data_IF_946632066649
#
_entry.id   IF_946632066649
#
_cell.length_a   1.000
_cell.length_b   1.000
_cell.length_c   1.000
_cell.angle_alpha   90.00
_cell.angle_beta   90.00
_cell.angle_gamma   90.00
#
_symmetry.space_group_name_H-M   'P 1'
#
loop_
_entity.id
_entity.type
_entity.pdbx_description
1 polymer ?
#
# COMPACT_ATOMS: atom_id res chain seq x y z
N UNK A 1 -60.54 34.19 59.31
CA UNK A 1 -59.89 34.67 58.23
C UNK A 1 -58.32 34.59 58.19
N UNK A 2 -57.62 33.96 57.43
CA UNK A 2 -58.08 33.47 56.17
C UNK A 2 -57.12 31.82 56.24
N UNK A 3 -58.21 31.17 55.28
CA UNK A 3 -57.03 29.92 54.81
C UNK A 3 -56.41 30.22 53.46
N UNK A 4 -55.24 29.85 53.80
CA UNK A 4 -54.46 29.60 53.04
C UNK A 4 -53.88 28.31 52.35
N UNK A 5 -54.47 27.83 51.20
CA UNK A 5 -54.20 26.54 50.86
C UNK A 5 -52.44 26.47 50.12
N UNK A 6 -51.98 25.37 50.78
CA UNK A 6 -50.78 24.28 50.00
C UNK A 6 -51.22 23.97 48.75
N UNK A 7 -50.63 24.75 47.25
CA UNK A 7 -51.21 24.64 46.38
C UNK A 7 -49.91 22.94 45.92
N UNK A 8 -50.85 21.59 45.70
CA UNK A 8 -49.81 20.62 45.59
C UNK A 8 -49.63 20.87 43.83
N UNK A 9 -48.16 20.77 43.95
CA UNK A 9 -46.98 21.17 42.72
C UNK A 9 -47.61 18.88 42.11
N UNK A 10 -48.28 19.21 41.13
CA UNK A 10 -48.50 17.88 40.30
C UNK A 10 -47.50 17.50 39.51
N UNK A 11 -46.70 16.70 40.20
CA UNK A 11 -46.27 15.81 38.91
C UNK A 11 -46.88 15.48 37.93
N UNK A 12 -47.37 15.24 36.37
CA UNK A 12 -47.90 14.45 35.76
C UNK A 12 -47.84 14.40 34.16
N UNK A 13 -47.03 15.83 34.03
CA UNK A 13 -47.17 16.85 32.88
C UNK A 13 -46.24 15.84 31.53
N UNK A 14 -45.05 14.88 31.95
CA UNK A 14 -43.97 14.65 31.39
C UNK A 14 -44.22 13.07 30.87
N UNK A 15 -44.86 12.12 31.58
CA UNK A 15 -45.48 10.70 31.03
C UNK A 15 -46.58 10.92 29.75
N UNK A 16 -47.39 12.01 30.11
CA UNK A 16 -48.56 11.91 29.30
C UNK A 16 -48.19 12.61 28.02
N UNK A 17 -47.19 13.60 27.58
CA UNK A 17 -46.47 14.34 26.97
C UNK A 17 -45.96 13.15 26.03
N UNK A 18 -45.04 12.58 26.65
CA UNK A 18 -44.19 10.76 25.97
C UNK A 18 -45.56 10.22 25.64
N UNK A 19 -46.29 10.04 26.43
CA UNK A 19 -47.50 8.97 25.61
C UNK A 19 -48.25 9.33 24.48
N UNK A 20 -48.50 10.76 24.55
CA UNK A 20 -49.54 11.50 23.27
C UNK A 20 -48.07 11.20 21.79
N UNK A 21 -46.80 11.43 22.12
CA UNK A 21 -46.01 11.50 20.76
C UNK A 21 -45.70 9.71 20.64
N UNK A 22 -45.93 9.38 21.43
CA UNK A 22 -45.38 7.38 21.06
C UNK A 22 -46.75 7.54 20.23
N UNK A 23 -48.46 7.21 20.85
CA UNK A 23 -48.90 6.91 20.02
C UNK A 23 -49.05 7.96 18.37
N UNK A 24 -48.86 8.83 18.44
CA UNK A 24 -48.76 9.62 17.12
C UNK A 24 -47.52 8.76 15.87
N UNK A 25 -46.33 8.97 16.53
CA UNK A 25 -45.10 8.48 15.79
C UNK A 25 -45.20 6.63 15.87
N UNK A 26 -45.76 6.21 16.22
CA UNK A 26 -46.31 4.26 16.19
C UNK A 26 -46.94 3.66 14.99
N UNK A 27 -47.86 4.54 14.47
CA UNK A 27 -48.07 3.73 12.90
C UNK A 27 -46.81 4.17 12.14
N UNK A 28 -46.15 5.24 11.89
CA UNK A 28 -45.22 5.50 10.72
C UNK A 28 -43.90 5.01 11.22
N UNK A 29 -43.66 4.86 12.76
CA UNK A 29 -42.31 3.47 13.08
C UNK A 29 -42.79 1.86 12.86
N UNK A 30 -43.89 1.29 12.56
CA UNK A 30 -44.60 0.25 12.48
C UNK A 30 -43.93 -0.17 10.90
N UNK A 31 -44.27 1.11 9.95
CA UNK A 31 -43.82 1.00 8.33
C UNK A 31 -42.45 1.16 8.08
N UNK A 32 -42.15 2.26 8.81
CA UNK A 32 -40.48 3.03 8.32
C UNK A 32 -39.64 1.90 8.96
N UNK A 33 -39.65 1.33 10.02
CA UNK A 33 -38.51 0.57 10.65
C UNK A 33 -38.03 -0.75 9.82
N UNK A 34 -39.50 -1.71 9.60
CA UNK A 34 -39.09 -2.72 8.35
C UNK A 34 -38.01 -2.19 7.59
N UNK A 35 -38.75 -1.13 6.71
CA UNK A 35 -37.77 -0.60 5.47
C UNK A 35 -36.48 -0.30 5.57
N UNK A 36 -36.10 0.29 6.63
CA UNK A 36 -34.79 1.23 7.04
C UNK A 36 -34.37 -0.64 7.55
N UNK A 37 -34.74 -1.45 7.96
CA UNK A 37 -34.01 -2.97 8.62
C UNK A 37 -34.01 -3.59 7.08
N UNK A 38 -34.67 -3.60 6.46
CA UNK A 38 -34.68 -4.60 5.15
C UNK A 38 -33.59 -3.58 4.06
N UNK A 39 -34.03 -2.34 4.21
CA UNK A 39 -32.53 -1.82 3.22
C UNK A 39 -31.21 -2.00 4.10
N UNK A 40 -30.66 -1.51 5.49
CA UNK A 40 -29.96 -2.00 5.93
C UNK A 40 -29.59 -3.43 5.73
N UNK A 41 -30.36 -4.52 5.79
CA UNK A 41 -30.18 -5.51 5.70
C UNK A 41 -29.42 -6.56 4.24
N UNK A 42 -29.75 -5.64 3.06
CA UNK A 42 -29.63 -5.49 1.80
C UNK A 42 -28.83 -5.41 1.65
N UNK A 43 -27.96 -4.00 2.00
CA UNK A 43 -26.62 -3.54 2.25
C UNK A 43 -25.62 -4.22 2.54
N UNK A 44 -25.73 -4.93 3.79
CA UNK A 44 -25.11 -5.87 4.41
C UNK A 44 -24.94 -7.35 3.49
N UNK A 45 -25.92 -7.80 3.45
CA UNK A 45 -25.84 -8.91 2.36
C UNK A 45 -24.78 -8.97 1.16
N UNK A 46 -25.33 -7.42 0.21
CA UNK A 46 -24.41 -7.03 -0.79
C UNK A 46 -23.19 -7.12 -0.47
N UNK A 47 -22.48 -6.39 0.82
CA UNK A 47 -21.15 -6.36 1.33
C UNK A 47 -20.70 -7.63 1.64
N UNK A 48 -21.25 -8.52 2.01
CA UNK A 48 -21.11 -9.80 2.88
C UNK A 48 -20.45 -10.77 0.93
N UNK A 49 -21.44 -10.19 0.32
CA UNK A 49 -21.40 -11.16 -1.15
C UNK A 49 -20.71 -10.35 -1.98
N UNK A 50 -19.60 -9.19 -1.71
CA UNK A 50 -18.96 -8.65 -2.71
C UNK A 50 -17.71 -9.40 -1.54
N UNK A 51 -17.76 -9.08 -0.23
CA UNK A 51 -16.06 -10.04 0.38
C UNK A 51 -16.28 -11.29 -0.33
N UNK A 52 -16.62 -11.87 0.10
CA UNK A 52 -16.80 -13.61 0.24
C UNK A 52 -16.62 -13.58 -1.93
N UNK A 53 -16.88 -12.88 -2.98
CA UNK A 53 -16.46 -13.06 -3.76
C UNK A 53 -14.99 -13.02 -3.81
N UNK A 54 -14.29 -11.68 -3.82
CA UNK A 54 -13.36 -11.26 -3.81
C UNK A 54 -12.27 -12.22 -2.70
N UNK A 55 -12.88 -12.94 -1.58
CA UNK A 55 -12.01 -13.61 -1.37
C UNK A 55 -11.50 -14.94 -2.44
N UNK A 56 -12.61 -15.74 -2.97
CA UNK A 56 -12.88 -17.11 -4.16
C UNK A 56 -11.78 -16.69 -4.89
N UNK A 57 -11.16 -14.94 -5.24
CA UNK A 57 -10.76 -15.08 -6.35
C UNK A 57 -9.07 -14.64 -5.92
N UNK A 58 -8.96 -14.07 -4.52
CA UNK A 58 -7.87 -14.16 -3.92
C UNK A 58 -7.14 -16.09 -4.04
N UNK A 59 -8.19 -16.92 -3.27
CA UNK A 59 -7.91 -18.11 -3.23
C UNK A 59 -7.63 -18.73 -5.25
N UNK A 60 -8.08 -18.12 -6.08
CA UNK A 60 -8.30 -18.70 -7.55
C UNK A 60 -6.73 -18.58 -8.00
N UNK A 61 -6.52 -16.64 -7.72
CA UNK A 61 -4.88 -16.02 -7.58
C UNK A 61 -3.97 -17.02 -7.19
N UNK A 62 -3.81 -17.35 -6.16
CA UNK A 62 -2.71 -18.35 -4.68
C UNK A 62 -2.70 -19.47 -5.08
N UNK A 63 -3.55 -20.26 -5.79
CA UNK A 63 -3.58 -21.58 -6.62
C UNK A 63 -3.32 -21.58 -8.18
N UNK A 64 -2.56 -19.56 -8.12
CA UNK A 64 -1.92 -19.82 -9.68
C UNK A 64 -2.81 -19.89 -10.85
N UNK A 65 -4.39 -19.62 -10.74
CA UNK A 65 -5.31 -19.53 -11.94
C UNK A 65 -5.28 -17.80 -12.07
N UNK A 66 -5.11 -17.22 -13.37
CA UNK A 66 -5.66 -16.13 -13.13
C UNK A 66 -6.90 -15.91 -13.89
N UNK A 67 -7.27 -14.58 -13.18
CA UNK A 67 -8.65 -14.01 -12.22
C UNK A 67 -8.49 -12.37 -12.81
N UNK A 68 -9.60 -11.80 -13.75
CA UNK A 68 -9.83 -10.47 -13.59
C UNK A 68 -10.28 -9.94 -12.75
N UNK A 69 -9.19 -8.78 -12.42
CA UNK A 69 -9.23 -7.90 -10.67
C UNK A 69 -9.62 -6.52 -11.66
N UNK A 70 -11.13 -6.18 -11.33
CA UNK A 70 -11.45 -4.57 -11.98
C UNK A 70 -10.47 -3.54 -10.79
N UNK A 71 -10.65 -2.33 -11.35
CA UNK A 71 -9.50 -1.32 -10.01
C UNK A 71 -10.29 -0.72 -9.41
N UNK A 72 -11.61 -1.45 -8.93
CA UNK A 72 -12.38 -0.56 -7.52
C UNK A 72 -12.44 -2.10 -6.70
N UNK A 73 -11.53 -2.87 -6.87
CA UNK A 73 -11.26 -4.08 -6.12
C UNK A 73 -10.78 -3.83 -4.66
N UNK A 74 -10.88 -4.68 -4.21
CA UNK A 74 -10.67 -4.45 -2.79
C UNK A 74 -8.68 -4.23 -2.86
N UNK A 75 -8.21 -3.76 -2.17
CA UNK A 75 -6.65 -3.63 -1.78
C UNK A 75 -6.03 -5.04 -2.11
N UNK A 76 -6.54 -6.00 -1.29
CA UNK A 76 -5.98 -7.19 -1.00
C UNK A 76 -6.03 -7.67 -1.92
N UNK A 77 -7.31 -8.10 -2.79
CA UNK A 77 -7.55 -8.46 -4.10
C UNK A 77 -6.56 -8.02 -5.14
N UNK A 78 -6.31 -6.67 -5.11
CA UNK A 78 -5.25 -5.97 -6.13
C UNK A 78 -4.09 -6.59 -6.15
N UNK A 79 -3.41 -6.46 -4.68
CA UNK A 79 -2.35 -6.98 -4.11
C UNK A 79 -2.42 -8.02 -4.29
N UNK A 80 -3.04 -9.26 -4.25
CA UNK A 80 -2.96 -10.95 -4.67
C UNK A 80 -2.97 -11.08 -6.37
N UNK A 81 -3.24 -9.96 -6.75
CA UNK A 81 -3.21 -9.96 -8.54
C UNK A 81 -1.37 -9.42 -8.71
N UNK A 82 -1.25 -8.76 -8.02
CA UNK A 82 0.46 -7.85 -8.05
C UNK A 82 1.61 -8.90 -7.79
N UNK A 83 0.68 -10.03 -6.74
CA UNK A 83 2.10 -10.86 -6.40
C UNK A 83 2.09 -11.91 -7.38
N UNK A 84 0.61 -12.44 -8.13
CA UNK A 84 0.70 -13.26 -8.77
C UNK A 84 1.34 -12.87 -10.27
N UNK A 85 1.25 -11.72 -10.64
CA UNK A 85 2.18 -11.35 -11.32
C UNK A 85 3.98 -11.23 -11.48
N UNK A 86 4.19 -10.42 -10.49
CA UNK A 86 5.31 -10.64 -9.62
C UNK A 86 5.82 -12.07 -9.48
N UNK A 87 5.32 -12.98 -9.21
CA UNK A 87 5.98 -14.08 -8.91
C UNK A 87 5.91 -15.11 -10.43
N UNK A 88 5.44 -14.54 -11.50
CA UNK A 88 5.51 -15.29 -13.12
C UNK A 88 6.74 -13.85 -13.94
N UNK A 89 7.46 -13.44 -13.16
CA UNK A 89 8.43 -12.03 -13.51
C UNK A 89 7.27 -11.37 -14.58
N UNK A 90 6.33 -10.76 -14.08
CA UNK A 90 5.10 -9.80 -15.13
C UNK A 90 5.85 -8.79 -14.39
N UNK A 91 6.71 -8.18 -13.76
CA UNK A 91 7.11 -7.17 -13.96
C UNK A 91 6.37 -5.39 -13.47
N UNK A 92 5.74 -5.10 -15.23
CA UNK A 92 4.93 -4.02 -15.49
C UNK A 92 4.04 -3.95 -15.20
N UNK A 93 3.39 -5.16 -15.68
CA UNK A 93 1.87 -5.48 -14.71
C UNK A 93 1.75 -5.98 -13.43
N UNK A 94 2.62 -6.24 -12.69
CA UNK A 94 2.61 -5.82 -10.85
C UNK A 94 2.76 -4.18 -10.61
N UNK A 95 3.63 -3.25 -11.62
CA UNK A 95 4.03 -2.52 -11.01
C UNK A 95 3.16 -1.55 -11.18
N UNK A 96 2.02 -1.56 -12.23
CA UNK A 96 1.10 -1.12 -12.47
C UNK A 96 0.03 -0.94 -11.20
N UNK A 97 -0.45 -2.64 -10.85
CA UNK A 97 -1.01 -2.78 -9.30
C UNK A 97 -0.41 -1.91 -8.36
N UNK A 98 0.95 -1.59 -8.31
CA UNK A 98 1.00 -1.90 -6.60
C UNK A 98 1.12 0.07 -7.06
N UNK A 99 1.31 0.99 -8.10
CA UNK A 99 0.91 2.25 -8.24
C UNK A 99 -0.49 2.30 -8.11
N UNK A 100 -1.75 1.89 -8.33
CA UNK A 100 -2.31 1.77 -7.89
C UNK A 100 -3.10 2.42 -6.61
N UNK A 101 -2.08 0.96 -5.82
CA UNK A 101 -2.94 0.80 -4.47
C UNK A 101 -1.60 1.72 -3.44
N UNK A 102 -0.51 2.44 -4.06
CA UNK A 102 -0.07 3.82 -3.79
C UNK A 102 -0.83 4.69 -3.56
N UNK A 103 -1.27 5.10 -4.84
CA UNK A 103 -2.16 6.49 -5.26
C UNK A 103 -3.86 5.91 -4.23
N UNK A 104 -3.76 4.96 -3.88
CA UNK A 104 -5.05 5.04 -2.95
C UNK A 104 -4.80 4.89 -1.78
N UNK A 105 -3.70 5.50 -1.36
CA UNK A 105 -2.60 5.27 -0.05
C UNK A 105 -2.81 3.86 0.79
N UNK A 106 -3.06 2.51 0.45
CA UNK A 106 -3.36 1.76 0.94
C UNK A 106 -2.22 0.97 1.96
N UNK A 107 -2.46 0.70 2.42
CA UNK A 107 -1.14 0.16 3.83
C UNK A 107 -0.80 -1.20 3.09
N UNK A 108 -1.60 -1.63 1.53
CA UNK A 108 -1.04 -2.85 1.23
C UNK A 108 0.20 -2.93 -0.22
N UNK A 109 0.20 -1.35 -0.46
CA UNK A 109 1.47 -0.64 -1.01
C UNK A 109 2.81 -1.29 -0.82
N UNK A 110 3.20 -1.26 1.18
CA UNK A 110 4.19 -1.28 1.02
C UNK A 110 4.62 -2.87 0.57
N UNK A 111 3.54 -3.87 0.65
CA UNK A 111 3.78 -5.53 0.48
C UNK A 111 4.15 -5.23 -0.86
N UNK A 112 3.47 -4.74 -1.70
CA UNK A 112 3.23 -4.46 -3.11
C UNK A 112 4.34 -4.13 -3.90
N UNK A 113 5.10 -3.13 -3.34
CA UNK A 113 6.58 -2.94 -3.95
C UNK A 113 7.80 -4.16 -3.24
N UNK A 114 7.58 -4.94 -1.76
CA UNK A 114 8.35 -5.51 -1.64
C UNK A 114 7.81 -7.00 -2.78
N UNK A 115 7.27 -7.29 -2.87
CA UNK A 115 7.00 -8.27 -4.48
C UNK A 115 7.49 -8.00 -5.50
N UNK A 116 7.34 -6.80 -5.85
CA UNK A 116 8.07 -6.08 -7.20
C UNK A 116 9.82 -6.00 -6.85
N UNK A 117 10.27 -5.76 -5.80
CA UNK A 117 11.74 -6.06 -5.48
C UNK A 117 12.06 -7.11 -5.27
N UNK A 118 11.56 -8.10 -4.68
CA UNK A 118 11.54 -9.50 -5.34
C UNK A 118 12.07 -10.45 -6.85
N UNK A 119 10.80 -9.93 -7.25
CA UNK A 119 10.36 -9.98 -8.96
C UNK A 119 12.10 -9.73 -9.76
N UNK A 120 12.47 -8.44 -9.43
CA UNK A 120 13.36 -7.70 -10.12
C UNK A 120 14.62 -8.49 -9.65
N UNK A 121 14.61 -8.88 -8.36
CA UNK A 121 16.09 -9.22 -7.50
C UNK A 121 16.30 -10.82 -8.30
N UNK A 122 14.87 -11.84 -8.54
CA UNK A 122 15.38 -12.79 -9.40
C UNK A 122 15.42 -12.66 -10.95
N UNK A 123 15.00 -11.92 -11.39
CA UNK A 123 15.51 -11.53 -12.81
C UNK A 123 16.74 -10.82 -12.90
N UNK A 124 17.40 -10.45 -11.61
CA UNK A 124 18.87 -9.65 -11.39
C UNK A 124 19.68 -11.45 -11.65
N UNK A 125 19.68 -11.89 -10.54
CA UNK A 125 20.56 -13.51 -10.37
C UNK A 125 20.12 -14.41 -11.48
N UNK A 126 19.16 -14.17 -11.97
CA UNK A 126 19.22 -14.86 -13.27
C UNK A 126 19.66 -14.79 -14.69
N UNK A 127 20.19 -12.92 -14.77
CA UNK A 127 21.15 -12.33 -15.71
C UNK A 127 22.88 -12.76 -15.37
N UNK A 128 22.95 -12.19 -13.58
CA UNK A 128 24.16 -12.98 -13.18
C UNK A 128 24.82 -14.12 -13.20
N UNK A 129 23.45 -15.04 -12.92
CA UNK A 129 23.94 -16.28 -13.34
C UNK A 129 24.30 -16.97 -14.94
N UNK A 130 24.33 -16.02 -15.51
CA UNK A 130 24.45 -16.19 -17.22
C UNK A 130 25.81 -15.16 -17.52
N UNK A 131 26.30 -14.74 -16.42
CA UNK A 131 27.32 -13.29 -16.80
C UNK A 131 26.76 -12.06 -17.22
N UNK A 132 25.26 -12.39 -17.55
CA UNK A 132 24.81 -11.08 -17.79
C UNK A 132 24.90 -9.93 -17.27
N UNK A 133 26.32 -8.86 -17.08
CA UNK A 133 27.02 -8.11 -15.53
C UNK A 133 25.34 -6.72 -15.96
N UNK A 134 25.26 -6.77 -17.23
CA UNK A 134 25.27 -5.51 -17.86
C UNK A 134 23.71 -4.99 -17.91
N UNK A 135 22.25 -5.88 -18.12
CA UNK A 135 20.80 -5.70 -17.49
C UNK A 135 20.70 -6.50 -16.17
N UNK A 136 21.59 -7.32 -15.39
CA UNK A 136 21.45 -7.40 -14.19
C UNK A 136 21.84 -5.80 -13.29
N UNK A 137 21.97 -4.97 -13.35
CA UNK A 137 22.36 -3.68 -12.77
C UNK A 137 21.34 -2.85 -12.96
N UNK A 138 20.73 -2.45 -13.48
CA UNK A 138 19.60 -1.59 -13.51
C UNK A 138 18.25 -2.30 -12.73
N UNK A 139 18.15 -3.72 -12.37
CA UNK A 139 17.77 -4.45 -11.98
C UNK A 139 17.80 -4.66 -10.17
N UNK A 140 18.98 -4.29 -10.30
CA UNK A 140 19.52 -4.39 -8.54
C UNK A 140 19.12 -3.44 -8.29
N UNK A 141 19.03 -1.90 -8.89
CA UNK A 141 19.36 -0.45 -8.48
C UNK A 141 17.48 -0.27 -8.23
N UNK A 142 16.12 -0.88 -9.00
CA UNK A 142 15.45 -0.55 -8.87
C UNK A 142 14.75 -1.34 -7.88
N UNK A 143 15.05 -2.70 -7.71
CA UNK A 143 14.73 -3.36 -6.54
C UNK A 143 15.32 -2.67 -5.29
N UNK A 144 16.39 -2.23 -5.39
CA UNK A 144 17.05 -1.26 -3.43
C UNK A 144 15.79 -0.28 -3.68
N UNK A 145 15.33 0.36 -4.51
CA UNK A 145 14.59 1.53 -4.77
C UNK A 145 13.20 1.28 -4.03
N UNK A 146 12.84 -0.17 -4.67
CA UNK A 146 11.44 -0.57 -4.12
C UNK A 146 11.33 -1.40 -2.53
N UNK A 147 12.70 -1.75 -2.14
CA UNK A 147 12.85 -2.43 -0.90
C UNK A 147 12.75 -1.21 0.11
N UNK A 148 13.50 0.02 -0.24
CA UNK A 148 13.29 1.44 0.32
C UNK A 148 11.78 1.86 0.47
N UNK A 149 11.21 1.93 -0.43
CA UNK A 149 9.91 2.47 -0.72
C UNK A 149 8.96 1.54 -0.04
N UNK A 150 8.99 0.33 0.54
CA UNK A 150 8.48 -0.21 1.31
C UNK A 150 8.68 -0.05 2.83
N UNK A 151 10.19 -0.11 2.71
CA UNK A 151 10.04 0.65 4.63
C UNK A 151 9.92 1.91 4.64
N UNK A 152 9.81 2.60 3.91
CA UNK A 152 9.21 4.03 4.08
C UNK A 152 7.67 3.82 4.80
N UNK A 153 7.16 2.98 3.78
CA UNK A 153 5.88 3.01 4.11
C UNK A 153 5.32 1.62 5.81
N UNK A 154 6.04 1.00 5.61
CA UNK A 154 6.30 0.12 6.90
C UNK A 154 7.71 -0.12 7.38
N UNK A 155 8.22 0.46 8.34
CA UNK A 155 9.55 0.39 9.05
C UNK A 155 9.59 -0.52 9.75
N UNK A 156 8.77 -1.25 9.94
CA UNK A 156 8.68 -3.03 11.01
C UNK A 156 8.66 -4.19 9.92
N UNK A 157 9.12 -3.52 8.76
CA UNK A 157 9.14 -4.91 7.69
C UNK A 157 10.34 -5.23 7.52
N UNK A 158 10.65 -6.39 8.06
CA UNK A 158 11.73 -7.20 8.64
C UNK A 158 12.30 -8.03 6.80
N UNK A 159 11.44 -8.80 6.73
CA UNK A 159 11.73 -9.20 5.11
C UNK A 159 12.40 -8.49 4.19
N UNK A 160 11.98 -6.80 4.00
CA UNK A 160 11.88 -6.24 3.13
C UNK A 160 13.72 -5.46 3.58
N UNK A 161 13.88 -5.36 5.01
CA UNK A 161 15.28 -4.94 5.43
C UNK A 161 16.22 -6.35 5.21
N UNK A 162 15.48 -7.19 5.06
CA UNK A 162 16.87 -8.65 4.92
C UNK A 162 16.85 -8.31 3.71
N UNK A 163 16.16 -8.48 3.01
CA UNK A 163 15.95 -8.46 1.31
C UNK A 163 17.02 -7.07 0.78
N UNK A 164 16.79 -5.97 1.57
CA UNK A 164 17.32 -5.12 0.85
C UNK A 164 19.01 -4.46 1.26
N UNK A 165 19.54 -5.51 2.46
CA UNK A 165 20.96 -5.93 2.81
C UNK A 165 21.23 -6.96 1.69
N UNK A 166 20.39 -7.37 1.41
CA UNK A 166 21.06 -8.66 0.15
C UNK A 166 21.58 -7.77 -0.78
N UNK A 167 20.33 -6.94 -1.55
CA UNK A 167 20.60 -5.94 -2.68
C UNK A 167 22.04 -5.39 -2.75
N UNK A 168 21.71 -4.80 -1.63
CA UNK A 168 23.13 -3.92 -1.54
C UNK A 168 24.38 -4.43 -1.47
N UNK A 169 24.46 -5.81 -0.81
CA UNK A 169 25.85 -6.27 -1.07
C UNK A 169 26.04 -6.45 -2.23
N UNK A 170 24.97 -7.42 -2.98
CA UNK A 170 25.85 -7.26 -4.67
C UNK A 170 26.11 -5.98 -5.35
N UNK A 171 25.52 -4.74 -5.07
CA UNK A 171 25.71 -3.37 -5.70
C UNK A 171 27.86 -3.50 -5.11
N UNK A 172 27.79 -3.90 -4.08
CA UNK A 172 29.11 -3.56 -3.56
C UNK A 172 29.96 -4.69 -4.24
N UNK A 173 29.78 -6.21 -4.20
CA UNK A 173 30.37 -7.54 -4.87
C UNK A 173 30.76 -6.74 -6.24
N UNK A 174 29.68 -6.62 -6.64
CA UNK A 174 29.82 -6.32 -8.37
C UNK A 174 29.72 -4.62 -9.06
N UNK A 175 30.68 -4.24 -8.55
CA UNK A 175 30.95 -2.48 -8.63
C UNK A 175 30.75 -2.35 -9.72
N UNK A 176 31.09 -2.93 -11.25
CA UNK A 176 30.36 -2.73 -12.47
C UNK A 176 29.00 -2.22 -12.77
N UNK A 177 28.24 -2.92 -11.89
CA UNK A 177 26.89 -2.98 -11.71
C UNK A 177 26.45 -1.47 -11.47
N UNK A 178 27.11 -0.45 -10.47
CA UNK A 178 27.00 0.96 -10.06
C UNK A 178 27.16 1.72 -10.85
N UNK A 179 28.29 1.36 -11.84
CA UNK A 179 28.97 1.94 -12.65
C UNK A 179 28.45 2.53 -13.78
N UNK A 180 27.33 1.43 -13.97
CA UNK A 180 25.76 1.51 -15.40
C UNK A 180 24.83 1.84 -14.85
N UNK A 181 24.05 1.82 -13.44
CA UNK A 181 22.99 2.81 -12.56
C UNK A 181 22.76 3.69 -12.60
N UNK A 182 24.41 4.50 -12.70
CA UNK A 182 24.17 6.20 -12.83
C UNK A 182 24.61 6.40 -14.54
N UNK A 183 23.49 7.66 -15.12
CA UNK A 183 24.14 8.44 -15.97
C UNK A 183 25.72 8.45 -16.32
N UNK A 184 25.15 7.93 -17.57
CA UNK A 184 27.06 8.07 -17.79
C UNK A 184 27.09 9.49 -18.22
N UNK A 185 26.89 10.30 -17.48
CA UNK A 185 27.62 11.45 -16.74
C UNK A 185 29.35 11.32 -16.65
N UNK A 186 29.90 10.42 -17.15
CA UNK A 186 31.54 10.67 -17.23
C UNK A 186 32.05 11.88 -16.04
N UNK A 187 31.93 11.60 -14.86
CA UNK A 187 32.70 12.35 -14.24
C UNK A 187 33.77 13.01 -14.88
N UNK A 188 33.31 14.16 -15.17
CA UNK A 188 35.14 14.85 -15.20
C UNK A 188 35.46 14.94 -14.27
N UNK A 189 36.77 14.21 -13.94
CA UNK A 189 37.83 14.33 -12.94
C UNK A 189 37.90 15.40 -12.15
N UNK A 190 37.16 15.52 -11.14
CA UNK A 190 37.18 17.30 -10.37
C UNK A 190 38.69 17.51 -10.79
N UNK A 191 38.55 18.31 -10.83
CA UNK A 191 39.98 19.06 -10.25
C UNK A 191 40.43 19.49 -9.33
N UNK A 192 40.80 19.02 -8.75
CA UNK A 192 41.24 19.11 -7.29
C UNK A 192 41.97 20.22 -7.49
N UNK A 193 41.27 21.51 -6.77
CA UNK A 193 42.25 22.86 -7.09
C UNK A 193 43.47 22.68 -5.58
N UNK A 194 44.40 21.86 -6.14
CA UNK A 194 45.70 21.96 -5.40
C UNK A 194 46.59 22.61 -6.78
N UNK A 195 46.51 23.54 -6.68
CA UNK A 195 47.92 24.39 -7.30
C UNK A 195 48.87 24.61 -6.42
N UNK A 196 49.56 24.07 -6.20
CA UNK A 196 51.02 23.89 -5.00
C UNK A 196 51.57 25.67 -5.95
N UNK A 197 51.57 26.27 -5.35
CA UNK A 197 51.94 27.32 -5.96
C UNK A 197 53.55 26.96 -6.58
N UNK A 198 53.92 26.80 -7.82
CA UNK A 198 55.41 26.59 -7.88
C UNK A 198 56.54 27.31 -7.02
N UNK A 199 57.32 26.18 -6.50
CA UNK A 199 58.47 26.43 -6.41
C UNK A 199 59.48 27.34 -6.61
N UNK A 200 60.06 28.43 -6.46
CA UNK A 200 60.17 29.79 -7.30
C UNK A 200 61.57 29.05 -7.83
N UNK A 201 61.85 29.04 -9.03
CA UNK A 201 63.50 29.04 -9.32
C UNK A 201 63.77 29.72 -9.34
N UNK A 202 65.39 29.81 -8.51
CA UNK A 202 66.35 30.81 -8.30
C UNK A 202 66.32 31.42 -9.28
N UNK A 203 66.58 32.95 -9.13
CA UNK A 203 66.90 33.81 -10.00
C UNK A 203 68.40 34.60 -9.62
N UNK A 204 69.38 34.64 -10.21
CA UNK A 204 70.58 34.66 -9.88
C UNK A 204 71.51 35.14 -8.52
#
# INVERSE_FOLDING_TARGET
>A
MRSVALQAVRPARWTDALSGLWRRLRPGLLVALPVVLGLAASGFAWAAWRAASADRDRVALEAGREVAVGPDAPPRLILAKARFFATRDRTEEAEALVEALERAGSLEAARGRYWLANARLRQAFARLARGDLDPAGPLVTLARADYRRALTAQPGFWDAKYNLDVASRLLRDFPEIERQGGDDLKAEPKKIWTEIPGQPRGAP
#
